data_IF_540085677325
#
_entry.id   IF_540085677325
#
_cell.length_a   1.000
_cell.length_b   1.000
_cell.length_c   1.000
_cell.angle_alpha   90.00
_cell.angle_beta   90.00
_cell.angle_gamma   90.00
#
_symmetry.space_group_name_H-M   'P 1'
#
loop_
_entity.id
_entity.type
_entity.pdbx_description
1 polymer ?
#
# COMPACT_ATOMS: atom_id res chain seq x y z
N UNK A 1 -16.45 -17.08 13.77
CA UNK A 1 -15.54 -18.02 12.50
C UNK A 1 -14.56 -16.55 12.13
N UNK A 2 -13.10 -16.77 12.20
CA UNK A 2 -12.45 -15.77 11.46
C UNK A 2 -12.48 -16.16 10.31
N UNK A 3 -12.99 -15.52 9.04
CA UNK A 3 -12.62 -15.68 7.84
C UNK A 3 -11.39 -15.24 7.39
N UNK A 4 -10.94 -16.22 6.87
CA UNK A 4 -9.32 -16.15 6.41
C UNK A 4 -9.34 -15.42 5.36
N UNK A 5 -8.34 -14.24 4.79
CA UNK A 5 -8.38 -13.91 3.62
C UNK A 5 -6.83 -14.82 2.75
N UNK A 6 -7.07 -15.33 1.52
CA UNK A 6 -6.37 -15.84 0.88
C UNK A 6 -5.69 -15.10 -0.15
N UNK A 7 -4.29 -15.59 -0.90
CA UNK A 7 -4.03 -15.17 -2.07
C UNK A 7 -5.54 -15.41 -3.29
N UNK A 8 -6.24 -16.48 -3.32
CA UNK A 8 -6.87 -17.09 -4.46
C UNK A 8 -8.59 -15.97 -3.97
N UNK A 9 -8.57 -15.40 -2.91
CA UNK A 9 -9.64 -14.49 -2.75
C UNK A 9 -9.37 -13.20 -2.88
N UNK A 10 -7.14 -12.49 -3.10
CA UNK A 10 -7.37 -11.21 -3.10
C UNK A 10 -6.94 -11.51 -4.81
N UNK A 11 -7.07 -12.62 -5.35
CA UNK A 11 -7.29 -12.67 -7.27
C UNK A 11 -8.62 -12.41 -7.80
N UNK A 12 -9.59 -13.37 -6.72
CA UNK A 12 -10.64 -13.09 -7.37
C UNK A 12 -11.22 -11.51 -7.18
N UNK A 13 -10.90 -10.66 -6.44
CA UNK A 13 -11.59 -9.77 -6.29
C UNK A 13 -10.57 -8.63 -7.11
N UNK A 14 -9.74 -8.86 -7.36
CA UNK A 14 -8.60 -8.09 -8.46
C UNK A 14 -9.51 -8.56 -9.63
N UNK A 15 -9.57 -9.79 -10.28
CA UNK A 15 -10.07 -10.38 -11.64
C UNK A 15 -11.94 -9.68 -11.83
N UNK A 16 -12.52 -9.42 -11.11
CA UNK A 16 -14.13 -8.56 -10.42
C UNK A 16 -13.98 -7.17 -10.73
N UNK A 17 -12.66 -6.82 -10.98
CA UNK A 17 -12.64 -5.43 -11.41
C UNK A 17 -12.92 -4.59 -12.81
N UNK A 18 -13.80 -3.89 -13.10
CA UNK A 18 -14.68 -3.89 -14.38
C UNK A 18 -13.45 -2.64 -14.77
N UNK A 19 -12.25 -2.06 -14.21
CA UNK A 19 -11.80 -1.09 -15.31
C UNK A 19 -10.45 -1.14 -14.45
N UNK A 20 -9.62 0.14 -15.01
CA UNK A 20 -8.57 0.61 -14.71
C UNK A 20 -8.79 1.47 -14.11
N UNK A 21 -7.31 2.26 -12.81
CA UNK A 21 -7.97 3.20 -12.46
C UNK A 21 -6.64 4.53 -13.70
N UNK A 22 -6.09 3.82 -14.70
CA UNK A 22 -6.19 4.99 -16.06
C UNK A 22 -5.19 3.65 -17.01
N UNK A 23 -5.60 4.42 -18.18
CA UNK A 23 -4.73 3.42 -19.28
C UNK A 23 -3.08 3.19 -18.86
N UNK A 24 -2.73 1.83 -19.41
CA UNK A 24 -1.48 1.74 -18.95
C UNK A 24 -0.19 1.61 -19.39
N UNK A 25 0.53 2.68 -18.56
CA UNK A 25 2.10 3.18 -18.97
C UNK A 25 1.33 5.05 -19.03
N UNK A 26 0.02 5.80 -18.66
CA UNK A 26 -0.13 6.79 -18.68
C UNK A 26 0.50 7.53 -17.48
N UNK A 27 0.49 6.85 -16.27
CA UNK A 27 0.72 6.84 -14.68
C UNK A 27 0.97 5.98 -14.02
N UNK A 28 1.87 6.83 -12.75
CA UNK A 28 2.43 5.76 -12.09
C UNK A 28 1.32 5.71 -10.16
N UNK A 29 1.01 4.91 -9.72
CA UNK A 29 0.42 4.34 -8.67
C UNK A 29 0.68 2.86 -8.20
N UNK A 30 1.04 3.12 -6.97
CA UNK A 30 1.71 2.13 -6.47
C UNK A 30 0.72 1.08 -5.44
N UNK A 31 1.19 -0.24 -6.18
CA UNK A 31 0.13 -0.97 -6.13
C UNK A 31 0.37 -2.38 -6.02
N UNK A 32 0.09 -3.14 -4.43
CA UNK A 32 -0.13 -4.34 -3.90
C UNK A 32 -0.82 -5.29 -4.73
N UNK A 33 -1.47 -4.98 -5.50
CA UNK A 33 -2.55 -5.79 -6.67
C UNK A 33 -1.48 -6.79 -7.44
N UNK A 34 -0.44 -5.52 -7.99
CA UNK A 34 0.51 -6.12 -8.50
C UNK A 34 1.41 -7.16 -8.31
N UNK A 35 2.07 -7.13 -7.28
CA UNK A 35 3.16 -8.34 -6.44
C UNK A 35 1.79 -9.24 -6.19
N UNK A 36 0.93 -8.95 -5.50
CA UNK A 36 0.01 -10.35 -5.73
C UNK A 36 -0.28 -11.20 -6.81
N UNK A 37 -0.52 -10.42 -7.70
CA UNK A 37 -0.53 -11.01 -9.29
C UNK A 37 0.79 -11.87 -9.30
N UNK A 38 2.08 -11.10 -8.89
CA UNK A 38 3.00 -11.76 -9.44
C UNK A 38 3.28 -12.84 -8.79
N UNK A 39 3.04 -13.14 -7.54
CA UNK A 39 3.22 -13.72 -6.38
C UNK A 39 1.90 -15.17 -7.56
N UNK A 40 1.10 -15.10 -7.99
CA UNK A 40 -0.01 -15.91 -8.41
C UNK A 40 0.71 -16.35 -10.19
N UNK A 41 1.25 -15.41 -10.74
CA UNK A 41 2.29 -15.78 -11.82
C UNK A 41 3.13 -16.97 -11.41
N UNK A 42 3.66 -16.66 -10.56
CA UNK A 42 4.84 -17.48 -10.05
C UNK A 42 4.36 -18.97 -9.61
N UNK A 43 3.41 -18.85 -9.09
CA UNK A 43 2.47 -20.24 -9.00
C UNK A 43 1.86 -20.98 -10.05
N UNK A 44 1.16 -20.00 -11.03
CA UNK A 44 1.17 -20.69 -12.27
C UNK A 44 1.78 -21.36 -13.12
N UNK A 45 3.29 -20.85 -13.26
CA UNK A 45 4.43 -21.40 -13.87
C UNK A 45 5.17 -22.19 -13.23
N UNK A 46 5.23 -22.40 -12.55
CA UNK A 46 6.17 -23.15 -11.06
C UNK A 46 5.96 -24.22 -10.63
N UNK A 47 4.14 -24.27 -10.03
CA UNK A 47 3.48 -25.00 -9.51
C UNK A 47 3.53 -24.88 -8.37
N UNK A 48 4.60 -24.37 -7.87
CA UNK A 48 4.70 -23.85 -6.50
C UNK A 48 4.23 -22.45 -5.66
N UNK A 49 4.52 -22.63 -4.33
CA UNK A 49 3.54 -21.60 -3.83
C UNK A 49 4.78 -20.31 -3.65
N UNK A 50 4.79 -19.03 -3.50
CA UNK A 50 5.80 -18.13 -3.64
C UNK A 50 6.52 -18.47 -2.66
N UNK A 51 6.30 -18.54 -1.11
CA UNK A 51 7.02 -19.58 -0.46
C UNK A 51 7.99 -20.44 -0.76
N UNK A 52 7.70 -21.42 -0.94
CA UNK A 52 8.31 -22.54 -1.79
C UNK A 52 9.30 -22.32 -2.76
N UNK A 53 9.01 -21.29 -3.88
CA UNK A 53 9.85 -20.87 -4.50
C UNK A 53 11.26 -20.04 -4.41
N UNK A 54 10.30 -18.67 -3.41
CA UNK A 54 11.44 -18.24 -2.62
C UNK A 54 12.56 -18.71 -1.89
N UNK A 55 12.31 -19.65 -1.28
CA UNK A 55 13.16 -20.64 -0.48
C UNK A 55 14.09 -21.16 -1.23
N UNK A 56 13.46 -22.13 -2.22
CA UNK A 56 14.55 -22.68 -3.33
C UNK A 56 15.42 -21.67 -4.12
N UNK A 57 15.01 -21.03 -4.63
CA UNK A 57 15.81 -20.25 -5.40
C UNK A 57 16.46 -18.87 -4.76
N UNK A 58 16.14 -18.31 -3.27
CA UNK A 58 16.51 -17.16 -2.93
C UNK A 58 17.26 -17.24 -1.27
N UNK A 59 16.31 -17.81 -0.54
CA UNK A 59 16.34 -17.91 1.01
C UNK A 59 17.63 -18.76 0.38
N UNK A 60 17.67 -20.49 0.58
CA UNK A 60 18.50 -21.07 0.68
C UNK A 60 20.11 -20.72 -0.08
N UNK A 61 19.73 -20.28 -1.14
CA UNK A 61 21.08 -20.24 -1.91
C UNK A 61 21.79 -18.98 -0.88
N UNK A 62 21.14 -18.00 -0.57
CA UNK A 62 21.75 -17.08 0.28
C UNK A 62 21.88 -17.26 1.65
N UNK A 63 21.76 -18.56 1.79
CA UNK A 63 21.49 -19.11 3.01
C UNK A 63 21.00 -18.56 4.51
N UNK A 64 19.63 -17.50 4.22
CA UNK A 64 18.76 -17.06 4.38
C UNK A 64 17.85 -17.73 5.21
N UNK A 65 18.33 -18.62 6.65
CA UNK A 65 17.73 -19.81 7.40
C UNK A 65 16.28 -19.40 8.00
N UNK A 66 16.77 -18.13 8.63
CA UNK A 66 15.57 -17.81 9.41
C UNK A 66 14.52 -16.96 8.29
N UNK A 67 14.53 -16.81 7.15
CA UNK A 67 13.62 -15.95 6.13
C UNK A 67 12.33 -17.04 5.87
N UNK A 68 11.22 -16.25 5.75
CA UNK A 68 9.89 -17.15 5.10
C UNK A 68 9.11 -16.57 4.91
N UNK A 69 8.16 -16.58 3.69
CA UNK A 69 7.01 -16.09 3.38
C UNK A 69 5.95 -16.41 4.85
N UNK A 70 5.11 -15.92 5.03
CA UNK A 70 4.52 -16.03 6.62
C UNK A 70 2.75 -15.79 5.56
N UNK A 71 2.18 -17.31 4.69
CA UNK A 71 1.08 -17.41 4.14
C UNK A 71 0.45 -18.42 4.74
N UNK A 72 0.66 -18.96 6.66
CA UNK A 72 -0.13 -19.84 6.94
C UNK A 72 0.01 -18.87 8.26
N UNK A 73 -1.80 -18.56 8.61
CA UNK A 73 -1.49 -17.85 9.87
C UNK A 73 -1.82 -18.87 11.63
N UNK A 74 -2.10 -19.99 11.33
CA UNK A 74 -1.68 -20.94 12.44
C UNK A 74 -0.30 -21.40 12.50
N UNK A 75 0.82 -21.02 11.49
CA UNK A 75 2.05 -21.54 11.51
C UNK A 75 2.50 -20.83 12.95
N UNK A 76 3.38 -21.37 13.94
CA UNK A 76 4.04 -20.92 15.11
C UNK A 76 5.53 -20.78 14.44
N UNK A 77 5.59 -19.69 14.43
CA UNK A 77 7.40 -18.92 14.37
C UNK A 77 8.14 -18.97 15.17
N UNK A 78 9.25 -19.73 15.54
CA UNK A 78 10.55 -19.43 16.74
C UNK A 78 10.05 -17.89 17.17
N UNK A 79 10.22 -17.45 17.80
CA UNK A 79 10.96 -15.86 18.09
C UNK A 79 10.59 -14.96 17.41
N UNK A 80 9.11 -14.90 16.96
CA UNK A 80 8.56 -13.91 16.04
C UNK A 80 8.46 -12.75 16.83
N UNK A 81 8.52 -11.47 16.78
CA UNK A 81 7.82 -10.24 17.26
C UNK A 81 6.80 -10.26 17.16
N UNK A 82 6.05 -9.90 18.49
CA UNK A 82 4.62 -9.37 18.73
C UNK A 82 4.52 -7.87 17.92
N UNK A 83 3.73 -7.41 16.82
CA UNK A 83 3.80 -6.43 16.50
C UNK A 83 1.99 -5.35 17.53
N UNK A 84 2.70 -4.55 17.68
CA UNK A 84 1.78 -3.48 18.43
C UNK A 84 1.63 -2.06 17.81
N UNK A 85 0.12 -1.85 17.88
CA UNK A 85 -0.37 -0.76 17.43
C UNK A 85 -0.78 0.16 18.83
N UNK A 86 -1.18 1.67 18.39
CA UNK A 86 -1.78 2.65 19.73
C UNK A 86 -3.04 2.50 19.18
N UNK A 87 -4.29 2.60 19.69
CA UNK A 87 -5.65 2.88 19.40
C UNK A 87 -6.14 3.04 20.76
N UNK A 88 -6.38 4.68 20.58
CA UNK A 88 -7.60 5.08 22.01
C UNK A 88 -6.32 5.29 23.36
N UNK A 89 -5.05 5.68 23.09
CA UNK A 89 -4.18 5.93 23.71
C UNK A 89 -3.86 4.62 24.68
N UNK A 90 -4.44 3.69 23.91
CA UNK A 90 -3.85 2.25 24.78
C UNK A 90 -2.95 1.30 23.32
N UNK A 91 -1.94 0.25 24.26
CA UNK A 91 -1.19 -0.10 23.40
C UNK A 91 -1.90 -1.59 23.40
N UNK A 92 -1.97 -2.35 21.78
CA UNK A 92 -2.91 -3.34 21.51
C UNK A 92 -2.13 -4.56 20.66
N UNK A 93 -2.14 -5.80 20.75
CA UNK A 93 -1.65 -6.47 19.76
C UNK A 93 -2.36 -6.38 18.35
N UNK A 94 -1.34 -5.92 17.43
CA UNK A 94 -1.91 -6.11 16.28
C UNK A 94 -0.99 -6.79 15.13
N UNK A 95 -1.45 -7.62 14.85
CA UNK A 95 -0.98 -9.50 14.07
C UNK A 95 -1.67 -9.52 12.66
N UNK A 96 -2.76 -8.77 12.10
CA UNK A 96 -3.60 -9.26 11.52
C UNK A 96 -3.69 -10.39 10.59
N UNK A 97 -4.16 -11.60 11.66
CA UNK A 97 -3.82 -12.88 11.38
C UNK A 97 -4.54 -13.51 10.73
N UNK A 98 -5.74 -12.70 9.62
CA UNK A 98 -6.66 -12.86 9.11
C UNK A 98 -6.13 -13.24 7.61
N UNK A 99 -4.85 -12.62 7.18
CA UNK A 99 -4.43 -13.18 5.84
C UNK A 99 -3.74 -13.82 5.51
N UNK A 100 -3.63 -14.52 5.11
CA UNK A 100 -3.03 -16.05 4.13
C UNK A 100 -2.81 -15.79 2.87
N UNK A 101 -1.81 -14.64 2.55
CA UNK A 101 -1.24 -14.67 1.13
C UNK A 101 0.53 -14.06 1.23
N UNK A 102 0.71 -14.23 0.41
CA UNK A 102 2.26 -13.61 -0.08
C UNK A 102 2.43 -13.23 -1.42
N UNK A 103 3.41 -12.09 -1.15
CA UNK A 103 3.32 -11.28 -3.09
C UNK A 103 3.65 -10.09 -2.86
N UNK A 104 2.71 -8.91 -1.88
CA UNK A 104 2.74 -7.84 -1.68
C UNK A 104 3.53 -7.42 -0.20
N UNK A 105 3.65 -8.60 0.55
CA UNK A 105 4.79 -8.39 2.06
C UNK A 105 4.50 -9.85 2.38
N UNK A 106 4.14 -9.39 3.82
CA UNK A 106 4.40 -11.45 4.61
C UNK A 106 5.78 -11.91 4.64
N UNK A 107 6.75 -11.20 4.48
CA UNK A 107 8.52 -11.51 5.06
C UNK A 107 8.64 -11.95 5.84
N UNK A 108 8.83 -12.68 7.12
CA UNK A 108 9.24 -12.44 8.32
C UNK A 108 10.97 -13.18 8.42
N UNK A 109 11.65 -12.02 8.48
CA UNK A 109 13.08 -12.39 8.55
C UNK A 109 13.85 -11.43 9.85
N UNK A 110 14.97 -11.13 9.93
CA UNK A 110 15.51 -10.60 11.15
C UNK A 110 16.61 -9.37 10.25
N UNK A 111 17.55 -8.28 11.03
CA UNK A 111 18.82 -7.69 10.30
C UNK A 111 19.56 -8.78 9.80
N UNK A 112 20.53 -9.91 10.59
CA UNK A 112 20.72 -10.57 9.90
C UNK A 112 20.70 -11.57 8.36
N UNK A 113 19.42 -11.90 8.38
CA UNK A 113 19.37 -12.26 7.31
C UNK A 113 18.99 -11.39 5.81
N UNK A 114 18.55 -10.18 6.15
CA UNK A 114 18.87 -8.82 5.48
C UNK A 114 19.72 -8.11 5.36
N UNK A 115 21.00 -8.05 6.09
CA UNK A 115 22.11 -8.08 5.86
C UNK A 115 23.25 -9.03 4.32
N UNK A 116 22.77 -10.41 4.82
CA UNK A 116 22.57 -11.12 3.48
C UNK A 116 22.24 -11.46 2.09
N UNK A 117 21.31 -10.39 2.05
CA UNK A 117 20.03 -9.97 1.04
C UNK A 117 21.14 -8.67 0.72
N UNK A 118 21.18 -7.84 1.21
CA UNK A 118 21.88 -6.78 0.94
C UNK A 118 23.18 -6.65 0.46
N UNK A 119 23.78 -7.74 1.06
CA UNK A 119 25.42 -8.19 0.16
C UNK A 119 25.31 -8.85 -0.97
N UNK A 120 24.16 -9.06 -1.59
CA UNK A 120 24.11 -10.11 -2.62
C UNK A 120 23.90 -8.74 -3.95
N UNK A 121 23.78 -7.52 -3.78
CA UNK A 121 23.49 -6.49 -4.54
C UNK A 121 25.10 -6.21 -4.64
N UNK A 122 25.90 -6.48 -3.89
CA UNK A 122 27.65 -6.29 -4.39
C UNK A 122 28.31 -7.49 -4.22
N UNK A 123 28.05 -8.60 -4.36
CA UNK A 123 28.86 -9.90 -4.68
C UNK A 123 27.18 -10.56 -5.20
N UNK A 124 26.61 -10.70 -6.03
CA UNK A 124 26.12 -11.17 -7.05
C UNK A 124 25.75 -13.17 -6.27
N UNK A 125 24.51 -13.57 -5.74
CA UNK A 125 24.75 -15.15 -5.80
C UNK A 125 23.52 -15.86 -6.23
N UNK A 126 22.71 -14.68 -6.11
CA UNK A 126 21.17 -14.83 -6.40
C UNK A 126 21.08 -13.52 -7.51
N UNK A 127 20.16 -14.13 -8.90
CA UNK A 127 19.93 -13.21 -10.01
C UNK A 127 21.07 -12.48 -11.13
N UNK A 128 22.39 -12.68 -10.54
CA UNK A 128 23.50 -12.10 -11.22
C UNK A 128 23.81 -11.07 -11.58
N UNK A 129 24.33 -10.14 -12.08
CA UNK A 129 24.68 -8.67 -12.67
C UNK A 129 23.37 -7.99 -13.03
N UNK A 130 22.60 -8.73 -14.29
CA UNK A 130 22.25 -8.10 -15.04
C UNK A 130 20.78 -8.33 -14.63
N UNK A 131 20.12 -8.94 -13.65
CA UNK A 131 18.92 -8.73 -12.82
C UNK A 131 19.13 -7.84 -11.45
N UNK A 132 20.32 -7.69 -10.95
CA UNK A 132 20.22 -6.91 -10.29
C UNK A 132 20.65 -5.31 -10.69
N UNK A 133 20.84 -5.24 -11.61
CA UNK A 133 20.96 -3.83 -12.50
C UNK A 133 19.40 -3.91 -12.96
N UNK A 134 18.52 -4.80 -13.33
CA UNK A 134 17.06 -4.37 -13.78
C UNK A 134 16.44 -3.45 -12.97
N UNK A 135 16.71 -4.57 -11.51
CA UNK A 135 16.13 -3.81 -10.06
C UNK A 135 16.05 -2.42 -9.66
N UNK A 136 17.18 -1.75 -10.41
CA UNK A 136 17.56 -0.35 -10.33
C UNK A 136 17.32 0.39 -11.75
N UNK A 137 16.32 -0.38 -12.87
CA UNK A 137 16.20 0.42 -13.75
C UNK A 137 14.79 0.79 -13.71
N UNK A 138 14.71 2.39 -13.11
CA UNK A 138 13.35 3.44 -13.48
C UNK A 138 12.13 3.15 -14.52
N UNK A 139 10.98 2.85 -13.81
CA UNK A 139 9.88 3.04 -15.03
C UNK A 139 10.08 4.26 -15.45
N UNK A 140 9.40 3.79 -16.76
CA UNK A 140 9.36 4.96 -18.12
C UNK A 140 7.56 5.19 -18.59
N UNK A 141 7.18 6.34 -18.08
CA UNK A 141 5.75 6.40 -18.47
C UNK A 141 5.64 6.44 -19.83
N UNK A 142 4.75 6.43 -20.85
CA UNK A 142 3.99 6.36 -22.07
C UNK A 142 4.79 8.59 -22.60
N UNK A 143 4.18 9.04 -21.93
CA UNK A 143 4.82 10.31 -22.36
C UNK A 143 6.19 10.51 -22.11
N UNK A 144 7.37 9.56 -21.83
CA UNK A 144 8.61 9.55 -21.38
C UNK A 144 9.48 10.07 -20.28
N UNK A 145 8.15 10.36 -19.30
CA UNK A 145 8.27 10.44 -18.10
C UNK A 145 8.99 9.58 -16.92
N UNK A 146 10.49 9.51 -16.24
CA UNK A 146 10.94 8.64 -15.66
C UNK A 146 10.15 9.14 -14.41
N UNK A 147 9.60 7.85 -13.74
CA UNK A 147 9.40 7.84 -12.31
C UNK A 147 10.71 7.44 -11.55
N UNK A 148 10.52 7.55 -9.67
CA UNK A 148 11.19 7.08 -8.99
C UNK A 148 11.10 5.45 -8.45
N UNK A 149 10.26 4.75 -9.41
CA UNK A 149 10.35 3.33 -8.99
C UNK A 149 10.69 2.86 -9.94
N UNK A 150 10.89 1.41 -9.11
CA UNK A 150 11.60 0.29 -10.00
C UNK A 150 10.78 -0.90 -10.19
N UNK A 151 11.56 -2.43 -10.13
CA UNK A 151 11.21 -3.18 -10.06
C UNK A 151 11.04 -3.69 -8.20
N UNK A 152 10.13 -3.15 -7.58
CA UNK A 152 9.72 -3.14 -6.25
C UNK A 152 10.49 -2.22 -5.41
N UNK A 153 10.97 -1.06 -5.93
CA UNK A 153 12.38 -0.09 -5.07
C UNK A 153 12.48 1.23 -5.64
N UNK A 154 11.99 1.89 -4.86
CA UNK A 154 12.20 3.46 -4.85
C UNK A 154 14.09 3.60 -5.11
N UNK A 155 14.22 4.31 -6.51
CA UNK A 155 16.01 4.73 -6.89
C UNK A 155 15.79 6.20 -7.40
N UNK A 156 15.83 6.81 -5.92
CA UNK A 156 15.85 8.58 -6.32
C UNK A 156 17.49 8.83 -6.01
N UNK A 157 17.04 10.21 -5.79
CA UNK A 157 18.69 11.21 -4.87
C UNK A 157 18.11 11.50 -3.89
N UNK A 158 19.07 11.42 -2.64
CA UNK A 158 18.99 11.83 -1.21
C UNK A 158 20.39 12.40 -0.82
N UNK A 159 20.06 13.79 -1.08
CA UNK A 159 21.28 14.80 -0.66
C UNK A 159 22.36 14.68 -1.66
N UNK A 160 21.84 14.32 -3.03
CA UNK A 160 23.05 14.24 -4.04
C UNK A 160 23.76 13.11 -3.93
N UNK A 161 22.89 12.31 -3.29
CA UNK A 161 23.64 10.64 -3.01
C UNK A 161 22.40 9.89 -4.05
N UNK A 162 22.85 8.72 -4.40
CA UNK A 162 22.13 7.76 -5.32
C UNK A 162 21.41 7.49 -3.95
N UNK A 163 20.00 7.22 -4.22
CA UNK A 163 19.52 6.01 -2.98
C UNK A 163 18.85 4.99 -3.83
N UNK A 164 18.49 3.48 -2.98
CA UNK A 164 17.55 2.38 -3.53
C UNK A 164 17.09 2.07 -2.03
N UNK A 165 15.87 1.92 -1.88
CA UNK A 165 14.80 1.93 -0.82
C UNK A 165 13.58 1.37 -1.01
N UNK A 166 13.12 0.62 -0.15
CA UNK A 166 11.33 0.15 0.31
C UNK A 166 11.41 0.32 1.77
N UNK A 167 10.05 0.64 2.25
CA UNK A 167 9.19 0.71 3.29
C UNK A 167 8.44 -0.65 3.22
N UNK A 168 8.13 -0.55 4.34
CA UNK A 168 7.13 -1.75 4.71
C UNK A 168 6.38 -1.49 6.10
N UNK A 169 4.84 -1.33 5.67
CA UNK A 169 3.70 -1.68 6.48
C UNK A 169 2.80 -2.59 6.53
N UNK A 170 2.30 -3.10 8.08
CA UNK A 170 1.43 -4.80 8.09
C UNK A 170 1.60 -4.48 9.41
N UNK A 171 -0.27 -4.06 9.85
CA UNK A 171 -0.43 -4.21 11.60
C UNK A 171 0.93 -3.45 12.59
N UNK A 172 0.49 -3.66 13.19
CA UNK A 172 1.82 -3.34 14.03
C UNK A 172 3.35 -3.10 13.46
N UNK A 173 3.56 -3.43 12.36
CA UNK A 173 5.08 -3.72 11.51
C UNK A 173 5.68 -2.90 11.18
N UNK A 174 6.22 -1.97 11.48
CA UNK A 174 7.37 -1.22 9.83
C UNK A 174 8.99 -1.64 9.76
N UNK A 175 9.11 -1.50 8.70
CA UNK A 175 10.28 -1.91 7.65
C UNK A 175 10.70 -1.07 7.17
N UNK A 176 12.29 -0.79 7.14
CA UNK A 176 12.32 0.11 5.97
C UNK A 176 13.94 -0.75 5.61
N UNK A 177 14.55 -0.93 4.31
CA UNK A 177 15.98 -0.69 4.01
C UNK A 177 16.25 0.28 2.74
N UNK A 178 17.10 1.10 3.11
CA UNK A 178 17.61 1.92 2.38
C UNK A 178 18.83 1.72 2.27
N UNK A 179 19.70 1.81 0.92
CA UNK A 179 20.67 1.77 0.85
C UNK A 179 21.27 2.94 -0.54
N UNK A 180 22.27 3.15 -0.36
CA UNK A 180 23.14 4.16 -0.87
C UNK A 180 24.29 3.49 -1.42
N UNK A 181 24.24 2.79 -2.49
CA UNK A 181 25.38 2.00 -3.41
C UNK A 181 26.18 2.11 -3.51
N UNK A 182 26.73 3.76 -4.22
CA UNK A 182 27.83 4.29 -4.32
C UNK A 182 28.79 4.43 -2.84
N UNK A 183 28.59 4.54 -2.04
CA UNK A 183 29.09 4.90 -0.44
C UNK A 183 29.11 3.14 0.04
N UNK A 184 28.40 2.15 -0.36
CA UNK A 184 28.41 0.73 0.31
C UNK A 184 27.93 1.03 1.87
N UNK A 185 26.96 1.47 1.78
CA UNK A 185 26.29 1.86 3.27
C UNK A 185 24.81 1.37 2.94
N UNK A 186 24.14 0.57 4.03
CA UNK A 186 22.71 0.34 3.79
C UNK A 186 22.49 0.59 5.51
N UNK A 187 21.24 0.80 5.17
CA UNK A 187 20.55 0.77 6.70
C UNK A 187 19.34 0.32 6.69
N UNK A 188 19.12 -0.50 7.84
CA UNK A 188 18.12 -1.50 8.00
C UNK A 188 17.46 -1.24 9.12
N UNK A 189 15.65 -1.05 9.23
CA UNK A 189 15.35 -1.15 10.37
C UNK A 189 13.90 -2.02 10.09
N UNK A 190 13.56 -2.60 11.31
CA UNK A 190 12.87 -3.33 11.58
C UNK A 190 12.06 -3.06 13.07
N UNK A 191 10.96 -2.72 12.66
CA UNK A 191 9.96 -2.03 13.73
C UNK A 191 8.69 -2.77 14.05
N UNK A 192 8.55 -2.97 15.42
CA UNK A 192 6.89 -3.85 15.84
C UNK A 192 5.85 -3.23 16.99
N UNK A 193 6.17 -1.86 16.11
CA UNK A 193 5.47 -0.63 16.86
C UNK A 193 5.10 0.17 16.32
N UNK A 194 3.20 0.76 15.65
CA UNK A 194 2.92 1.85 15.24
C UNK A 194 1.33 2.33 16.40
N UNK A 195 2.57 3.90 16.14
CA UNK A 195 1.21 4.84 17.24
C UNK A 195 1.18 5.77 16.12
N UNK A 196 0.87 5.71 14.81
CA UNK A 196 0.44 6.86 14.05
C UNK A 196 1.20 8.09 13.79
N UNK A 197 2.25 8.56 14.86
CA UNK A 197 2.99 9.18 14.39
C UNK A 197 4.14 9.12 13.98
N UNK A 198 4.39 7.63 12.94
CA UNK A 198 5.18 7.41 12.50
C UNK A 198 6.69 7.78 11.78
N UNK A 199 7.40 8.41 12.00
CA UNK A 199 8.26 8.22 11.18
C UNK A 199 10.05 7.57 11.91
N UNK A 200 9.62 6.61 10.97
CA UNK A 200 11.54 5.76 11.56
C UNK A 200 12.20 6.57 10.08
N UNK A 201 12.64 7.72 10.81
CA UNK A 201 13.59 8.32 9.57
C UNK A 201 15.20 7.68 9.73
N UNK A 202 15.40 6.91 8.63
CA UNK A 202 16.20 5.95 8.61
C UNK A 202 17.77 7.14 7.60
N UNK A 203 16.47 8.45 7.58
CA UNK A 203 17.39 9.38 6.89
C UNK A 203 17.69 10.53 7.87
N UNK A 204 18.08 10.74 9.39
CA UNK A 204 18.21 10.71 10.40
C UNK A 204 19.13 10.37 10.61
N UNK A 205 19.56 8.83 10.09
CA UNK A 205 20.83 7.87 10.59
C UNK A 205 21.63 8.28 9.35
N UNK A 206 21.12 7.88 8.68
CA UNK A 206 21.98 8.41 7.29
C UNK A 206 22.60 9.84 7.11
N UNK A 207 21.89 10.92 7.53
CA UNK A 207 22.41 12.48 7.55
C UNK A 207 23.70 12.19 9.03
N UNK A 208 23.27 11.54 9.65
CA UNK A 208 24.47 11.53 10.74
C UNK A 208 26.05 10.79 10.36
N UNK A 209 25.35 9.68 9.57
CA UNK A 209 26.75 8.25 9.16
C UNK A 209 27.15 9.01 7.89
N UNK A 210 26.87 9.57 7.10
CA UNK A 210 27.15 10.27 5.61
C UNK A 210 27.19 11.59 5.48
N UNK A 211 26.99 12.27 6.81
CA UNK A 211 27.15 13.18 6.42
C UNK A 211 28.54 14.32 5.61
N UNK A 212 29.80 13.73 5.38
CA UNK A 212 31.03 14.15 4.64
C UNK A 212 30.87 13.43 3.55
N UNK A 213 29.65 12.83 3.23
CA UNK A 213 29.66 12.41 1.81
C UNK A 213 28.57 13.06 0.83
N UNK A 214 27.67 14.05 1.73
CA UNK A 214 26.57 14.79 1.55
C UNK A 214 26.82 15.85 0.19
N UNK A 215 26.66 15.99 -0.62
CA UNK A 215 26.61 17.18 -1.52
C UNK A 215 25.79 18.39 -1.60
N UNK A 216 24.71 18.38 -1.08
CA UNK A 216 23.81 18.91 -0.81
C UNK A 216 23.22 19.47 0.66
N UNK A 217 23.57 20.37 1.02
CA UNK A 217 23.45 21.02 2.58
C UNK A 217 21.97 21.40 2.88
N UNK A 218 21.17 21.41 1.99
CA UNK A 218 19.50 21.91 2.52
C UNK A 218 18.67 20.32 2.03
N UNK A 219 17.62 20.00 2.87
CA UNK A 219 17.02 19.07 2.65
C UNK A 219 15.75 19.58 2.05
N UNK A 220 14.81 18.93 1.01
CA UNK A 220 13.92 19.34 0.70
C UNK A 220 13.50 17.82 1.12
N UNK A 221 12.86 17.46 1.87
CA UNK A 221 12.51 15.87 2.50
C UNK A 221 11.65 15.36 1.00
N UNK A 222 11.02 14.36 0.90
CA UNK A 222 10.83 12.99 0.31
C UNK A 222 9.80 12.60 1.21
N UNK A 223 8.64 13.34 1.51
CA UNK A 223 7.78 12.83 2.48
C UNK A 223 6.88 11.33 1.96
N UNK A 224 7.31 10.75 2.56
CA UNK A 224 6.59 9.01 2.36
C UNK A 224 5.28 8.79 3.10
N UNK A 225 4.11 8.48 2.40
CA UNK A 225 2.98 8.46 3.22
C UNK A 225 3.64 6.92 4.21
N UNK A 226 2.20 7.15 5.17
CA UNK A 226 2.47 6.16 5.95
C UNK A 226 2.42 4.99 5.96
N UNK A 227 1.97 4.72 3.87
CA UNK A 227 2.05 3.12 3.49
C UNK A 227 2.55 3.25 2.94
N UNK A 228 4.15 4.35 2.64
CA UNK A 228 5.58 3.97 2.07
C UNK A 228 5.46 4.07 1.27
N UNK A 229 4.22 5.07 0.14
CA UNK A 229 4.33 5.34 -0.85
C UNK A 229 5.01 6.91 -1.26
N UNK A 230 6.05 6.84 -2.73
CA UNK A 230 6.18 8.31 -2.34
C UNK A 230 5.12 9.59 -2.48
N UNK A 231 5.23 10.48 -1.62
CA UNK A 231 4.01 12.39 -1.49
C UNK A 231 4.42 13.16 -2.76
N UNK A 232 4.88 12.68 -3.79
CA UNK A 232 5.06 13.37 -5.00
C UNK A 232 3.92 13.31 -5.71
N UNK A 233 2.61 12.34 -5.47
CA UNK A 233 1.87 12.78 -6.90
C UNK A 233 0.88 14.02 -5.65
N UNK A 234 0.37 14.60 -6.25
CA UNK A 234 -0.58 15.86 -5.69
C UNK A 234 -1.46 15.24 -4.82
N UNK A 235 -1.76 15.73 -3.80
CA UNK A 235 -3.15 15.50 -3.29
C UNK A 235 -3.85 16.64 -3.91
N UNK A 236 -4.92 15.82 -4.59
CA UNK A 236 -6.17 16.84 -5.09
C UNK A 236 -6.94 17.25 -3.76
N UNK A 237 -5.92 18.43 -3.66
CA UNK A 237 -6.95 18.97 -2.28
C UNK A 237 -8.02 19.63 -3.36
N UNK A 238 -9.30 19.59 -2.82
CA UNK A 238 -10.18 19.81 -3.68
C UNK A 238 -10.46 21.36 -2.98
N UNK A 239 -10.19 22.37 -3.27
CA UNK A 239 -10.92 23.52 -2.77
C UNK A 239 -12.05 24.10 -2.56
N UNK A 240 -12.65 24.80 -1.19
CA UNK A 240 -14.08 24.35 -1.09
C UNK A 240 -14.88 25.29 -1.85
N UNK A 241 -16.15 24.77 -2.10
CA UNK A 241 -16.85 25.45 -3.14
C UNK A 241 -18.47 26.20 -2.29
N UNK A 242 -18.55 27.18 -3.32
CA UNK A 242 -19.55 28.41 -3.07
C UNK A 242 -20.54 27.68 -2.78
N UNK A 243 -22.26 28.23 -2.13
CA UNK A 243 -23.62 28.08 -1.37
C UNK A 243 -24.64 27.81 -2.84
N UNK A 244 -25.23 26.58 -2.76
CA UNK A 244 -26.39 27.04 -3.24
C UNK A 244 -27.51 26.95 -2.38
N UNK A 245 -29.19 27.17 -2.22
CA UNK A 245 -29.81 27.33 -1.45
C UNK A 245 -30.68 25.95 -0.32
N UNK A 246 -30.76 26.18 0.86
CA UNK A 246 -31.36 24.51 1.58
C UNK A 246 -31.93 24.27 1.13
N UNK A 247 -32.88 24.38 0.41
CA UNK A 247 -34.26 23.52 0.25
C UNK A 247 -34.26 22.50 -0.99
N UNK A 248 -33.63 23.04 -1.75
CA UNK A 248 -33.27 22.28 -2.79
C UNK A 248 -32.27 20.62 -2.98
N UNK A 249 -31.54 21.20 -1.67
CA UNK A 249 -30.06 20.20 -1.34
C UNK A 249 -30.73 19.18 -0.41
N UNK A 250 -31.87 19.12 0.36
CA UNK A 250 -32.27 18.31 0.82
C UNK A 250 -33.29 17.22 0.54
N UNK A 251 -34.19 17.62 -0.63
CA UNK A 251 -34.08 16.88 -1.25
C UNK A 251 -33.70 16.42 -2.09
N UNK A 252 -32.89 16.30 -2.55
CA UNK A 252 -31.39 15.65 -3.26
C UNK A 252 -30.89 14.81 -2.53
N UNK A 253 -30.41 15.21 -1.37
CA UNK A 253 -29.61 14.18 -0.44
C UNK A 253 -30.73 13.22 -0.08
N UNK A 254 -31.97 13.03 -0.16
CA UNK A 254 -32.76 11.71 0.30
C UNK A 254 -32.96 10.98 -0.82
N UNK A 255 -32.95 11.30 -2.40
CA UNK A 255 -32.91 10.76 -3.40
C UNK A 255 -31.77 9.90 -3.05
N UNK A 256 -30.57 10.00 -2.53
CA UNK A 256 -29.31 9.31 -2.80
C UNK A 256 -29.08 8.23 -1.40
N UNK A 257 -30.06 8.28 -0.60
CA UNK A 257 -30.41 7.24 0.95
C UNK A 257 -30.44 6.17 0.16
N UNK A 258 -30.24 4.98 0.91
CA UNK A 258 -30.46 3.49 0.60
C UNK A 258 -29.59 2.52 0.57
N UNK A 259 -29.84 1.25 0.22
CA UNK A 259 -28.65 0.14 0.16
C UNK A 259 -27.79 0.22 -1.26
N UNK A 260 -26.71 0.04 -1.40
CA UNK A 260 -26.05 0.37 -2.64
C UNK A 260 -25.16 -0.98 -2.66
N UNK A 261 -25.02 -2.00 -3.92
CA UNK A 261 -24.48 -3.14 -3.97
C UNK A 261 -23.59 -2.94 -4.88
N UNK A 262 -22.35 -3.10 -4.82
CA UNK A 262 -21.23 -3.43 -5.35
C UNK A 262 -20.47 -4.62 -6.01
N UNK A 263 -20.83 -5.17 -7.63
CA UNK A 263 -20.31 -6.39 -8.28
C UNK A 263 -18.81 -6.78 -7.74
N UNK A 264 -18.19 -5.80 -8.05
CA UNK A 264 -16.66 -5.73 -7.93
C UNK A 264 -16.04 -5.92 -6.52
N UNK A 265 -17.09 -5.51 -5.46
CA UNK A 265 -16.50 -5.81 -4.22
C UNK A 265 -17.03 -7.25 -3.58
N UNK A 266 -18.45 -7.17 -4.30
CA UNK A 266 -19.50 -8.17 -3.31
C UNK A 266 -19.81 -7.85 -2.01
N UNK A 267 -20.45 -6.34 -1.75
CA UNK A 267 -20.72 -5.89 -0.31
C UNK A 267 -22.05 -4.78 -0.76
N UNK A 268 -22.39 -4.44 0.23
CA UNK A 268 -23.28 -3.34 -0.12
C UNK A 268 -22.77 -2.55 1.04
N UNK A 269 -23.22 -0.97 0.89
CA UNK A 269 -23.28 0.02 1.46
C UNK A 269 -24.22 0.66 1.59
N UNK A 270 -24.48 1.16 2.71
CA UNK A 270 -26.05 2.02 3.11
C UNK A 270 -25.38 3.39 3.37
N UNK A 271 -26.22 3.86 2.56
CA UNK A 271 -26.40 5.75 2.56
C UNK A 271 -27.12 6.22 3.21
N UNK A 272 -27.19 6.77 4.24
CA UNK A 272 -28.30 7.78 5.22
C UNK A 272 -28.18 9.06 5.16
N UNK A 273 -29.13 9.33 5.89
CA UNK A 273 -29.42 11.00 5.64
C UNK A 273 -29.71 11.67 7.60
N UNK A 274 -29.04 11.82 8.42
CA UNK A 274 -28.72 12.43 9.20
C UNK A 274 -28.45 13.68 9.75
N UNK A 275 -29.66 14.60 10.06
CA UNK A 275 -29.10 16.26 10.67
C UNK A 275 -28.65 16.44 9.18
N UNK A 276 -29.53 16.62 8.24
CA UNK A 276 -28.91 17.25 6.93
C UNK A 276 -27.41 16.46 6.40
N UNK A 277 -27.23 15.59 6.62
CA UNK A 277 -25.83 15.48 6.70
C UNK A 277 -25.61 13.60 5.73
N UNK A 278 -24.79 13.61 5.32
CA UNK A 278 -25.10 12.00 4.12
C UNK A 278 -24.08 11.27 5.45
N UNK A 279 -24.55 10.22 5.33
CA UNK A 279 -23.10 8.63 5.86
C UNK A 279 -23.58 7.70 5.14
N UNK A 280 -22.23 7.42 5.02
CA UNK A 280 -21.75 6.05 4.53
C UNK A 280 -21.63 4.97 5.41
N UNK A 281 -22.51 4.30 5.76
CA UNK A 281 -22.00 2.76 6.68
C UNK A 281 -21.59 1.64 5.82
N UNK A 282 -20.70 1.02 6.04
CA UNK A 282 -19.56 -0.31 5.44
C UNK A 282 -20.36 -1.40 6.12
N UNK A 283 -20.35 -3.02 5.81
CA UNK A 283 -20.88 -4.00 6.12
C UNK A 283 -20.32 -4.31 7.89
N UNK A 284 -18.94 -3.75 7.98
CA UNK A 284 -18.29 -3.78 9.46
C UNK A 284 -19.01 -2.91 10.73
N UNK A 285 -20.14 -2.30 9.79
CA UNK A 285 -20.46 -1.65 10.92
C UNK A 285 -20.09 0.16 10.94
N UNK A 286 -18.73 0.33 10.46
CA UNK A 286 -17.99 2.12 10.41
C UNK A 286 -18.96 2.85 9.48
N UNK A 287 -19.31 4.13 10.12
CA UNK A 287 -19.98 4.63 9.88
C UNK A 287 -19.24 5.89 9.38
N UNK A 288 -18.96 6.68 8.34
CA UNK A 288 -18.33 7.80 7.85
C UNK A 288 -19.51 8.88 7.46
N UNK A 289 -19.47 10.22 8.04
CA UNK A 289 -19.78 11.43 7.64
C UNK A 289 -19.55 11.95 5.98
N UNK A 290 -19.70 12.33 5.66
CA UNK A 290 -19.65 12.68 3.92
C UNK A 290 -19.95 14.21 4.05
N UNK A 291 -18.71 14.97 3.64
CA UNK A 291 -19.01 16.51 3.37
C UNK A 291 -19.15 16.34 2.08
N UNK A 292 -19.95 17.76 1.24
CA UNK A 292 -20.40 17.81 0.26
C UNK A 292 -18.86 18.62 0.04
N UNK A 293 -18.07 18.23 -1.53
CA UNK A 293 -17.21 19.28 -2.17
C UNK A 293 -17.52 19.94 -3.30
N UNK A 294 -18.29 19.32 -4.59
CA UNK A 294 -18.79 19.75 -5.54
C UNK A 294 -19.43 18.78 -6.07
N UNK A 295 -20.15 19.27 -7.63
CA UNK A 295 -20.58 18.70 -8.33
C UNK A 295 -21.22 17.02 -8.19
N UNK A 296 -22.14 16.56 -7.07
CA UNK A 296 -22.56 15.37 -6.26
C UNK A 296 -21.92 14.84 -6.27
N UNK A 297 -20.20 15.07 -5.46
CA UNK A 297 -19.27 14.75 -4.73
C UNK A 297 -18.72 14.91 -3.52
N UNK A 298 -18.95 13.83 -2.78
CA UNK A 298 -18.85 13.87 -0.98
C UNK A 298 -17.55 13.56 -0.48
N UNK A 299 -16.87 13.85 0.62
CA UNK A 299 -15.86 13.15 1.18
C UNK A 299 -15.89 12.90 2.42
N UNK A 300 -15.29 11.70 3.13
CA UNK A 300 -14.84 11.39 3.87
C UNK A 300 -14.01 10.08 4.99
N UNK A 301 -13.22 10.28 5.59
CA UNK A 301 -12.19 9.40 6.33
C UNK A 301 -11.61 8.50 4.89
N UNK A 302 -11.44 9.71 4.03
CA UNK A 302 -10.70 9.13 2.57
C UNK A 302 -11.01 8.48 1.65
N UNK A 303 -12.54 8.29 1.76
CA UNK A 303 -13.25 8.19 0.83
C UNK A 303 -13.76 9.28 0.55
N UNK A 304 -13.67 9.01 -1.66
CA UNK A 304 -14.48 10.39 -2.52
C UNK A 304 -15.83 9.63 -3.17
N UNK A 305 -17.45 9.76 -2.52
CA UNK A 305 -18.07 9.35 -3.29
C UNK A 305 -18.53 10.19 -4.35
N UNK A 306 -18.79 10.07 -5.59
CA UNK A 306 -19.65 10.34 -6.55
C UNK A 306 -21.21 10.20 -6.73
N UNK A 307 -22.17 10.43 -6.78
CA UNK A 307 -23.49 10.14 -7.37
C UNK A 307 -23.59 10.27 -8.42
N UNK A 308 -23.48 9.98 -9.52
CA UNK A 308 -23.62 9.80 -10.86
C UNK A 308 -25.32 9.93 -11.50
N UNK A 309 -26.12 9.35 -9.99
CA UNK A 309 -27.31 9.29 -10.23
C UNK A 309 -28.27 9.05 -9.06
N UNK A 310 -29.40 9.34 -8.85
CA UNK A 310 -29.81 8.62 -7.48
C UNK A 310 -29.93 7.14 -7.40
N UNK A 311 -29.49 5.93 -8.37
CA UNK A 311 -29.53 5.03 -8.55
C UNK A 311 -27.87 4.01 -8.68
N UNK A 312 -27.02 5.33 -8.77
CA UNK A 312 -25.69 4.62 -9.44
C UNK A 312 -24.53 5.59 -8.47
N UNK A 313 -23.67 5.16 -7.93
CA UNK A 313 -22.25 6.36 -7.11
C UNK A 313 -21.27 5.61 -7.50
N UNK A 314 -20.18 6.37 -7.52
CA UNK A 314 -18.77 5.63 -7.55
C UNK A 314 -18.13 5.98 -6.22
N UNK A 315 -17.56 5.13 -5.87
CA UNK A 315 -16.74 5.66 -4.71
C UNK A 315 -14.83 5.53 -4.77
N UNK A 316 -14.26 6.37 -4.47
CA UNK A 316 -12.66 6.16 -5.04
C UNK A 316 -12.27 6.28 -3.02
N UNK A 317 -11.40 5.35 -3.02
CA UNK A 317 -10.42 5.19 -1.56
C UNK A 317 -9.13 5.10 -1.73
N UNK A 318 -7.94 5.82 -1.23
CA UNK A 318 -6.91 5.75 -1.90
C UNK A 318 -6.38 5.36 -2.73
N UNK A 319 -5.76 4.08 -3.15
CA UNK A 319 -5.44 3.70 -4.46
C UNK A 319 -6.53 3.01 -5.46
N UNK A 320 -7.57 2.94 -4.98
CA UNK A 320 -8.59 2.32 -5.89
C UNK A 320 -9.56 3.32 -6.46
N UNK A 321 -9.74 3.54 -7.49
CA UNK A 321 -10.58 4.73 -7.64
C UNK A 321 -11.70 3.88 -8.91
N UNK A 322 -13.04 4.56 -8.92
CA UNK A 322 -14.23 4.60 -9.64
C UNK A 322 -14.61 3.02 -9.47
N UNK A 323 -14.47 2.91 -8.54
CA UNK A 323 -15.66 1.63 -7.53
C UNK A 323 -17.18 1.64 -7.70
N UNK A 324 -17.76 0.77 -8.64
CA UNK A 324 -19.44 1.46 -9.14
C UNK A 324 -20.23 0.56 -7.94
N UNK A 325 -20.98 1.27 -7.56
CA UNK A 325 -22.27 0.54 -6.70
C UNK A 325 -23.41 0.92 -7.46
N UNK A 326 -24.21 -0.03 -6.95
CA UNK A 326 -25.68 0.15 -7.62
C UNK A 326 -27.11 -0.17 -6.40
N UNK A 327 -27.31 0.83 -6.68
CA UNK A 327 -28.63 1.30 -5.81
C UNK A 327 -29.99 -0.27 -5.88
N UNK A 328 -30.15 -0.67 -5.15
CA UNK A 328 -30.93 -2.23 -4.54
C UNK A 328 -32.00 -1.67 -4.59
N UNK A 329 -33.41 -2.12 -5.57
CA UNK A 329 -34.46 -2.05 -5.69
C UNK A 329 -35.23 -0.67 -6.30
N UNK A 330 -34.60 -0.20 -7.25
CA UNK A 330 -35.02 0.84 -7.90
C UNK A 330 -35.19 0.33 -9.41
#
# INVERSE_FOLDING_TARGET
FNNVFTEFDAVELIVRQEGLNFPSGDQFLYSNSGYLLAAHIVRRITGKSLRAFLEERIFAPLNMTKTQVWDDSQEIVSKRATGYSLANDDWQIDHLLNFQMGGDGQILTSIDELVKWDNNFYQPVVGGNSLLQKLHDRGVLNNGDVIDYALGLTVDEYRGLKRVMHTGSWGGFRANITRYPDEHTSFILLCNRFDGTQELRITDVADLVLVDKFTEQNVTGVNLRSDGSPVNQPDQQLAPVSSETPDSQLATLKNYTGEYWSSELGVSFHINLEAEQLKIMRPNGSVTNLEYVKNKQYTGDGLVVYFESSSRMKIDTGRVLGITFIKEGV
#
